data_IF_559846619774
#
_entry.id   IF_559846619774
#
_cell.length_a   1.000
_cell.length_b   1.000
_cell.length_c   1.000
_cell.angle_alpha   90.00
_cell.angle_beta   90.00
_cell.angle_gamma   90.00
#
_symmetry.space_group_name_H-M   'P 1'
#
loop_
_entity.id
_entity.type
_entity.pdbx_description
1 polymer ?
#
# COMPACT_ATOMS: atom_id res chain seq x y z
N UNK A 1 6.51 24.43 -5.45
CA UNK A 1 6.59 23.28 -6.62
C UNK A 1 7.73 22.43 -6.48
N UNK A 2 8.65 22.91 -6.84
CA UNK A 2 9.79 22.01 -7.51
C UNK A 2 10.52 20.90 -6.01
N UNK A 3 10.56 21.37 -5.05
CA UNK A 3 10.62 21.12 -3.87
C UNK A 3 9.80 19.83 -3.02
N UNK A 4 8.69 19.44 -3.72
CA UNK A 4 7.41 18.72 -3.85
C UNK A 4 7.55 18.01 -4.59
N UNK A 5 7.42 18.01 -5.92
CA UNK A 5 7.82 16.65 -7.09
C UNK A 5 9.42 16.25 -6.72
N UNK A 6 10.49 17.13 -6.09
CA UNK A 6 11.62 16.46 -6.20
C UNK A 6 12.05 14.89 -4.78
N UNK A 7 10.50 15.73 -3.41
CA UNK A 7 10.00 14.88 -2.24
C UNK A 7 9.78 13.66 -2.81
N UNK A 8 8.63 13.62 -3.71
CA UNK A 8 7.70 12.78 -4.46
C UNK A 8 8.61 11.67 -5.23
N UNK A 9 9.55 12.31 -6.20
CA UNK A 9 10.23 11.66 -7.25
C UNK A 9 11.81 10.86 -6.11
N UNK A 10 11.45 11.19 -4.97
CA UNK A 10 12.60 10.89 -4.38
C UNK A 10 13.89 11.22 -4.42
N UNK A 11 13.89 12.59 -5.63
CA UNK A 11 15.76 12.95 -5.77
C UNK A 11 16.37 12.93 -4.75
N UNK A 12 17.72 12.61 -4.77
CA UNK A 12 19.11 12.19 -3.99
C UNK A 12 18.82 11.27 -3.22
N UNK A 13 17.94 10.46 -3.27
CA UNK A 13 18.25 9.24 -2.82
C UNK A 13 19.36 8.31 -3.23
N UNK A 14 20.39 7.19 -2.59
CA UNK A 14 21.12 6.54 -2.92
C UNK A 14 20.26 5.95 -4.38
N UNK A 15 21.25 5.75 -5.74
CA UNK A 15 20.45 4.35 -6.87
C UNK A 15 20.01 3.29 -6.13
N UNK A 16 21.01 2.92 -5.24
CA UNK A 16 20.87 1.61 -4.69
C UNK A 16 19.52 1.26 -4.30
N UNK A 17 18.79 2.57 -3.53
CA UNK A 17 17.64 2.33 -2.56
C UNK A 17 16.39 2.64 -3.09
N UNK A 18 16.90 3.35 -4.52
CA UNK A 18 15.29 3.92 -5.51
C UNK A 18 15.37 2.37 -6.36
N UNK A 19 16.37 1.85 -6.63
CA UNK A 19 16.18 0.35 -7.27
C UNK A 19 15.00 -0.23 -6.33
N UNK A 20 15.70 -0.72 -5.62
CA UNK A 20 14.76 -1.50 -4.32
C UNK A 20 13.40 -1.15 -3.89
N UNK A 21 13.62 0.23 -3.65
CA UNK A 21 12.07 1.07 -4.22
C UNK A 21 11.14 0.47 -5.22
N UNK A 22 11.57 0.54 -6.48
CA UNK A 22 11.27 0.20 -7.93
C UNK A 22 11.24 -1.36 -7.97
N UNK A 23 11.27 -2.28 -7.20
CA UNK A 23 11.70 -3.21 -7.28
C UNK A 23 9.95 -3.58 -6.38
N UNK A 24 10.16 -2.89 -4.80
CA UNK A 24 8.91 -3.67 -4.12
C UNK A 24 7.63 -2.62 -4.94
N UNK A 25 7.85 -1.17 -6.05
CA UNK A 25 6.58 -0.81 -6.16
C UNK A 25 6.32 -1.89 -7.37
N UNK A 26 7.14 -2.36 -8.08
CA UNK A 26 6.41 -3.19 -9.06
C UNK A 26 6.07 -4.34 -8.42
N UNK A 27 6.45 -5.41 -7.54
CA UNK A 27 5.51 -6.27 -6.81
C UNK A 27 4.25 -5.85 -6.39
N UNK A 28 3.85 -4.22 -6.03
CA UNK A 28 2.90 -3.93 -5.41
C UNK A 28 1.76 -3.76 -6.50
N UNK A 29 2.19 -3.78 -7.73
CA UNK A 29 2.09 -2.98 -9.18
C UNK A 29 1.28 -4.36 -9.37
N UNK A 30 1.93 -5.32 -9.78
CA UNK A 30 1.63 -6.80 -10.06
C UNK A 30 0.66 -7.67 -9.07
N UNK A 31 0.57 -6.86 -7.51
CA UNK A 31 -0.05 -7.73 -6.86
C UNK A 31 -1.78 -6.76 -6.85
N UNK A 32 -1.21 -5.48 -7.10
CA UNK A 32 -2.65 -5.08 -7.19
C UNK A 32 -3.44 -5.38 -8.65
N UNK A 33 -2.66 -5.61 -9.96
CA UNK A 33 -3.30 -6.17 -10.92
C UNK A 33 -3.50 -7.88 -10.88
N UNK A 34 -3.27 -8.46 -9.90
CA UNK A 34 -3.43 -9.57 -9.43
C UNK A 34 -4.93 -9.96 -9.19
N UNK A 35 -5.52 -8.82 -7.85
CA UNK A 35 -6.59 -8.64 -7.40
C UNK A 35 -7.21 -8.11 -8.78
N UNK A 36 -7.25 -7.42 -9.01
CA UNK A 36 -8.10 -6.51 -10.24
C UNK A 36 -8.22 -7.71 -11.37
N UNK A 37 -7.74 -8.67 -11.62
CA UNK A 37 -7.90 -9.83 -12.81
C UNK A 37 -8.49 -10.70 -12.09
N UNK A 38 -8.38 -10.93 -10.57
CA UNK A 38 -9.70 -11.60 -9.85
C UNK A 38 -10.76 -11.14 -9.71
N UNK A 39 -10.78 -10.07 -9.90
CA UNK A 39 -12.09 -9.34 -9.63
C UNK A 39 -12.98 -9.65 -11.24
N UNK A 40 -12.14 -9.15 -12.04
CA UNK A 40 -12.72 -9.05 -13.28
C UNK A 40 -12.92 -10.84 -13.82
N UNK A 41 -12.54 -11.71 -13.34
CA UNK A 41 -12.82 -12.83 -13.70
C UNK A 41 -13.78 -13.66 -13.15
N UNK A 42 -14.03 -12.47 -11.51
CA UNK A 42 -15.62 -13.01 -10.59
C UNK A 42 -16.59 -12.70 -11.40
N UNK A 43 -16.47 -10.91 -12.45
CA UNK A 43 -17.78 -11.00 -12.48
C UNK A 43 -18.11 -11.47 -13.83
N UNK A 44 -17.28 -12.60 -14.60
CA UNK A 44 -17.54 -12.92 -15.73
C UNK A 44 -17.83 -14.67 -15.29
N UNK A 45 -18.49 -14.92 -14.20
CA UNK A 45 -18.69 -16.14 -13.60
C UNK A 45 -17.72 -17.32 -13.46
N UNK A 46 -16.42 -17.04 -13.54
CA UNK A 46 -15.01 -17.78 -13.87
C UNK A 46 -15.00 -18.55 -12.45
N UNK A 47 -14.95 -17.89 -11.42
CA UNK A 47 -14.26 -18.28 -10.11
C UNK A 47 -15.44 -19.23 -10.00
N UNK A 48 -16.30 -19.86 -10.60
CA UNK A 48 -16.92 -20.72 -10.09
C UNK A 48 -16.25 -22.30 -10.16
N UNK A 49 -15.44 -22.46 -10.77
CA UNK A 49 -14.43 -23.24 -10.82
C UNK A 49 -13.39 -23.21 -10.13
N UNK A 50 -13.54 -24.79 -8.91
CA UNK A 50 -12.34 -24.35 -7.84
C UNK A 50 -10.84 -24.61 -7.96
N UNK A 51 -10.31 -24.61 -9.30
CA UNK A 51 -9.43 -24.60 -9.84
C UNK A 51 -8.99 -23.50 -9.94
N UNK A 52 -9.69 -22.83 -10.68
CA UNK A 52 -9.35 -21.17 -11.52
C UNK A 52 -9.39 -20.57 -9.92
N UNK A 53 -10.66 -20.13 -8.95
CA UNK A 53 -10.36 -20.12 -7.41
C UNK A 53 -9.44 -20.20 -6.92
N UNK A 54 -8.44 -21.29 -6.76
CA UNK A 54 -7.40 -21.56 -5.96
C UNK A 54 -5.96 -21.25 -6.92
N UNK A 55 -5.91 -21.15 -7.96
CA UNK A 55 -5.20 -20.60 -8.77
C UNK A 55 -4.68 -18.87 -8.52
N UNK A 56 -5.77 -18.66 -8.84
CA UNK A 56 -6.19 -16.98 -8.40
C UNK A 56 -5.56 -16.82 -6.75
N UNK A 57 -6.36 -17.49 -6.02
CA UNK A 57 -5.58 -16.93 -4.55
C UNK A 57 -4.22 -17.35 -4.36
N UNK A 58 -3.51 -18.48 -4.99
CA UNK A 58 -1.88 -19.03 -5.03
C UNK A 58 -1.45 -17.89 -5.57
N UNK A 59 -1.41 -17.29 -6.39
CA UNK A 59 -1.21 -16.76 -7.25
C UNK A 59 -1.00 -15.09 -6.72
N UNK A 60 -2.06 -14.41 -6.15
CA UNK A 60 -2.40 -13.48 -4.97
C UNK A 60 -1.58 -13.55 -3.87
N UNK A 61 -1.96 -14.54 -3.13
CA UNK A 61 -0.54 -14.91 -1.95
C UNK A 61 0.58 -14.78 -1.85
N UNK A 62 0.83 -15.36 -3.13
CA UNK A 62 2.55 -15.82 -3.21
C UNK A 62 2.85 -14.34 -3.88
N UNK A 63 2.43 -13.28 -4.39
CA UNK A 63 3.06 -11.90 -5.11
C UNK A 63 2.69 -11.58 -3.70
N UNK A 64 1.78 -11.29 -2.89
CA UNK A 64 1.55 -10.49 -1.19
C UNK A 64 2.60 -11.16 -0.59
N UNK A 65 2.72 -12.15 -0.42
CA UNK A 65 4.07 -12.61 0.26
C UNK A 65 5.46 -11.84 -0.30
N UNK A 66 5.66 -12.11 -1.55
CA UNK A 66 7.34 -11.73 -2.06
C UNK A 66 7.09 -10.10 -2.06
N UNK A 67 5.78 -9.13 -2.43
CA UNK A 67 5.77 -8.01 -1.79
C UNK A 67 6.66 -7.88 -0.28
N UNK A 68 6.05 -8.08 0.51
CA UNK A 68 6.11 -8.49 1.81
C UNK A 68 7.59 -7.87 2.46
N UNK A 69 7.98 -9.36 1.70
CA UNK A 69 9.88 -9.63 1.93
C UNK A 69 10.57 -8.69 1.41
N UNK A 70 10.41 -8.52 0.06
CA UNK A 70 10.32 -7.10 -0.73
C UNK A 70 10.54 -6.06 -0.08
N UNK A 71 9.92 -5.19 0.29
CA UNK A 71 9.55 -4.21 1.66
C UNK A 71 9.94 -4.38 2.86
N UNK A 72 10.05 -5.18 3.67
CA UNK A 72 10.76 -5.83 4.39
C UNK A 72 12.57 -5.59 4.61
N UNK A 73 12.73 -5.79 3.58
CA UNK A 73 14.73 -5.93 2.90
C UNK A 73 14.46 -4.38 2.26
N UNK A 74 13.62 -3.57 2.15
CA UNK A 74 14.00 -2.48 1.33
C UNK A 74 14.21 -1.40 2.35
N UNK A 75 13.03 -1.24 3.29
CA UNK A 75 13.31 -0.80 4.90
C UNK A 75 14.50 -0.55 5.62
N UNK A 76 15.09 -2.53 5.66
CA UNK A 76 16.24 -2.61 6.20
C UNK A 76 17.46 -2.27 5.58
N UNK A 77 17.32 -1.58 4.36
CA UNK A 77 18.88 -1.25 3.51
C UNK A 77 18.85 0.28 3.37
N UNK A 78 17.61 0.76 3.62
CA UNK A 78 17.41 2.67 3.65
C UNK A 78 18.51 2.69 4.81
N UNK A 79 19.21 4.36 4.57
CA UNK A 79 19.69 5.02 5.48
C UNK A 79 18.86 5.49 6.71
N UNK A 80 19.58 5.66 7.89
CA UNK A 80 18.81 6.23 8.93
C UNK A 80 17.73 7.02 8.66
N UNK A 81 17.90 7.94 8.23
CA UNK A 81 17.39 9.39 7.66
C UNK A 81 15.60 8.56 7.45
N UNK A 82 16.13 8.01 5.95
CA UNK A 82 14.79 7.71 5.17
C UNK A 82 13.94 6.74 5.96
N UNK A 83 14.54 5.42 6.44
CA UNK A 83 13.93 4.69 7.54
C UNK A 83 13.09 4.93 8.38
N UNK A 84 13.64 6.21 9.06
CA UNK A 84 12.75 6.76 10.06
C UNK A 84 11.87 7.49 9.77
N UNK A 85 11.75 8.04 8.68
CA UNK A 85 10.36 8.81 7.73
C UNK A 85 9.91 7.77 7.06
N UNK A 86 9.98 6.29 6.80
CA UNK A 86 9.08 5.56 6.00
C UNK A 86 8.27 5.09 7.43
N UNK A 87 9.51 5.10 8.78
CA UNK A 87 8.44 3.74 9.79
C UNK A 87 7.46 5.48 10.52
N UNK A 88 7.80 6.58 9.78
CA UNK A 88 6.78 7.36 10.63
C UNK A 88 5.48 7.27 10.21
N UNK A 89 5.82 7.84 9.27
CA UNK A 89 4.67 7.61 8.20
C UNK A 89 3.54 5.92 8.31
N UNK A 90 4.15 4.91 8.32
CA UNK A 90 3.48 3.94 8.48
C UNK A 90 2.93 4.32 10.28
N UNK A 91 3.57 4.49 10.93
CA UNK A 91 2.85 4.73 12.46
C UNK A 91 1.49 5.92 12.45
N UNK A 92 1.55 6.23 11.60
CA UNK A 92 0.59 7.44 10.87
C UNK A 92 -0.65 6.99 10.53
N UNK A 93 -0.23 6.30 9.23
CA UNK A 93 -1.07 5.11 8.15
C UNK A 93 -1.49 4.41 9.15
N UNK A 94 -1.66 3.81 10.14
CA UNK A 94 -1.70 2.82 11.01
C UNK A 94 -2.49 3.60 11.56
N UNK A 95 -2.26 4.44 12.58
CA UNK A 95 -3.00 4.68 13.43
C UNK A 95 -4.45 5.65 12.57
N UNK A 96 -4.18 6.80 11.43
CA UNK A 96 -5.62 7.03 11.03
C UNK A 96 -6.24 6.18 10.20
N UNK A 97 -5.39 5.16 9.92
CA UNK A 97 -7.19 4.21 9.30
C UNK A 97 -7.83 3.60 10.24
N UNK A 98 -6.78 3.08 11.14
CA UNK A 98 -7.36 2.70 12.68
C UNK A 98 -8.30 3.58 13.20
N UNK A 99 -8.79 4.86 13.27
CA UNK A 99 -9.33 6.06 13.72
C UNK A 99 -10.54 6.44 12.78
N UNK A 100 -9.82 6.12 11.17
CA UNK A 100 -10.99 6.32 10.45
C UNK A 100 -11.95 5.35 10.69
N UNK A 101 -11.60 3.98 10.70
CA UNK A 101 -12.40 2.89 10.32
C UNK A 101 -13.15 2.83 11.20
N UNK A 102 -12.51 2.89 12.16
CA UNK A 102 -13.73 2.64 13.28
C UNK A 102 -14.63 3.48 13.84
N UNK A 103 -14.79 5.15 13.03
CA UNK A 103 -15.50 6.05 13.02
C UNK A 103 -16.68 5.56 12.10
N UNK A 104 -15.91 5.40 10.66
CA UNK A 104 -17.14 4.81 9.50
C UNK A 104 -17.68 3.47 10.15
N UNK A 105 -17.51 2.50 11.03
CA UNK A 105 -18.01 1.72 11.05
C UNK A 105 -18.95 1.77 11.89
N UNK A 106 -18.81 2.71 12.86
CA UNK A 106 -19.81 3.03 14.40
C UNK A 106 -21.12 3.63 13.05
N UNK A 107 -20.64 4.95 12.04
CA UNK A 107 -21.56 5.74 11.43
C UNK A 107 -22.45 4.57 10.49
N UNK A 108 -21.69 3.55 9.52
CA UNK A 108 -22.64 2.40 9.23
C UNK A 108 -23.28 1.60 9.97
N UNK A 109 -23.29 1.44 10.99
CA UNK A 109 -24.19 0.34 11.90
C UNK A 109 -24.92 0.80 12.63
N UNK A 110 -25.20 2.63 12.47
CA UNK A 110 -26.33 3.51 12.35
C UNK A 110 -27.26 4.06 11.41
N UNK A 111 -26.70 3.74 10.06
CA UNK A 111 -27.26 3.32 8.80
C UNK A 111 -27.16 5.36 8.03
N UNK A 112 -26.23 5.44 8.99
CA UNK A 112 -26.05 7.21 8.57
C UNK A 112 -25.33 7.02 7.43
N UNK A 113 -24.29 6.35 6.75
CA UNK A 113 -23.29 6.22 5.77
C UNK A 113 -23.59 4.17 5.14
N UNK A 114 -23.31 4.50 4.08
CA UNK A 114 -23.14 3.38 2.98
C UNK A 114 -22.25 2.17 3.92
N UNK A 115 -22.43 0.94 3.16
CA UNK A 115 -22.03 -0.23 3.71
C UNK A 115 -20.14 0.10 3.56
N UNK A 116 -19.67 -0.42 4.95
CA UNK A 116 -18.55 -0.19 4.94
C UNK A 116 -17.54 -1.20 4.25
N UNK A 117 -16.83 -0.83 3.16
CA UNK A 117 -16.18 -1.96 2.24
C UNK A 117 -14.68 -2.00 2.94
N UNK A 118 -14.14 -3.06 2.78
CA UNK A 118 -12.74 -3.06 3.33
C UNK A 118 -11.35 -2.20 2.52
N UNK A 119 -11.71 -1.98 0.80
CA UNK A 119 -10.82 -0.56 -0.30
C UNK A 119 -10.74 0.16 0.59
N UNK A 120 -11.86 0.82 1.47
CA UNK A 120 -11.66 1.93 2.46
C UNK A 120 -10.81 2.09 3.50
N UNK A 121 -10.61 0.91 4.22
CA UNK A 121 -9.41 0.87 4.94
C UNK A 121 -8.07 1.12 3.91
N UNK A 122 -8.10 0.34 2.63
CA UNK A 122 -6.67 -0.08 2.17
C UNK A 122 -6.41 1.13 1.52
N UNK A 123 -7.60 2.27 1.23
CA UNK A 123 -6.67 2.86 0.55
C UNK A 123 -6.80 4.71 1.66
N UNK A 124 -7.50 4.58 2.68
CA UNK A 124 -6.90 5.28 3.96
C UNK A 124 -5.73 5.30 4.05
N UNK A 125 -4.86 3.93 4.32
CA UNK A 125 -3.61 3.77 4.62
C UNK A 125 -3.00 4.23 3.51
N UNK A 126 -2.85 3.50 2.20
CA UNK A 126 -2.46 4.34 1.34
C UNK A 126 -1.99 5.77 1.28
N UNK A 127 -3.07 6.42 1.43
CA UNK A 127 -3.14 7.39 1.29
C UNK A 127 -2.43 8.94 2.66
N UNK A 128 -2.59 8.40 3.47
CA UNK A 128 -2.42 8.95 4.39
C UNK A 128 -0.36 8.19 4.67
N UNK A 129 0.03 7.13 4.34
CA UNK A 129 1.00 6.68 4.04
C UNK A 129 2.20 7.59 2.70
N UNK A 130 1.37 7.61 2.08
CA UNK A 130 1.89 8.46 0.92
C UNK A 130 2.39 10.22 1.06
N UNK A 131 1.73 10.35 1.91
CA UNK A 131 1.47 11.88 2.37
C UNK A 131 2.50 12.03 3.90
N UNK A 132 2.73 10.87 4.28
CA UNK A 132 3.47 11.01 5.69
C UNK A 132 4.42 11.20 5.09
N UNK A 133 5.20 9.66 4.28
CA UNK A 133 6.45 9.92 3.31
C UNK A 133 6.83 11.71 2.59
N UNK A 134 5.62 11.73 2.25
CA UNK A 134 5.99 13.29 1.56
C UNK A 134 6.33 14.30 2.39
N UNK A 135 5.73 14.55 3.71
CA UNK A 135 5.56 15.63 4.41
C UNK A 135 7.21 15.13 5.30
N UNK A 136 7.48 14.19 5.43
CA UNK A 136 8.55 13.96 6.34
C UNK A 136 9.78 14.11 5.29
N UNK A 137 9.70 13.41 4.05
CA UNK A 137 10.80 14.07 3.17
C UNK A 137 11.25 15.66 2.92
N UNK A 138 10.22 16.49 3.01
CA UNK A 138 10.24 17.92 2.95
C UNK A 138 10.44 18.44 4.71
N UNK A 139 10.77 18.02 5.55
CA UNK A 139 11.30 18.19 6.63
C UNK A 139 12.92 18.15 6.35
N UNK A 140 13.21 16.94 6.23
CA UNK A 140 14.18 16.54 6.31
C UNK A 140 15.50 17.02 5.33
N UNK A 141 15.07 17.77 4.33
CA UNK A 141 15.86 18.66 3.02
C UNK A 141 15.94 19.77 3.47
#
# INVERSE_FOLDING_TARGET
>A
MKQIIDAICSKGLPLRDIKNANRVNLLALLWALSLGGTSWLAHQDYLTSNWILATCLLVHSVLGIWMLLAFKRFLRQLDEMERKIQLDALALAVGVSILGFSIYSILDLADLLPDLKAAYLVILLALTYMLGITIGRLNYR
#
